data_IF_734904876078
#
_entry.id   IF_734904876078
#
_cell.length_a   1.000
_cell.length_b   1.000
_cell.length_c   1.000
_cell.angle_alpha   90.00
_cell.angle_beta   90.00
_cell.angle_gamma   90.00
#
_symmetry.space_group_name_H-M   'P 1'
#
loop_
_entity.id
_entity.type
_entity.pdbx_description
1 polymer ?
#
# COMPACT_ATOMS: atom_id res chain seq x y z
N UNK A 1 -17.59 27.07 2.45
CA UNK A 1 -16.19 26.51 2.46
C UNK A 1 -16.81 25.15 2.72
N UNK A 2 -17.20 23.87 1.88
CA UNK A 2 -17.79 22.39 2.19
C UNK A 2 -16.67 21.84 2.90
N UNK A 3 -17.70 20.55 3.94
CA UNK A 3 -16.56 19.83 4.68
C UNK A 3 -16.24 18.47 3.98
N UNK A 4 -14.86 18.08 3.85
CA UNK A 4 -14.41 17.22 2.93
C UNK A 4 -13.89 16.02 4.25
N UNK A 5 -14.15 14.83 3.90
CA UNK A 5 -14.34 13.73 4.57
C UNK A 5 -13.05 12.83 3.62
N UNK A 6 -11.87 12.26 4.73
CA UNK A 6 -11.26 11.00 3.01
C UNK A 6 -10.80 9.80 4.31
N UNK A 7 -11.20 8.43 3.77
CA UNK A 7 -10.86 7.30 4.49
C UNK A 7 -10.49 6.13 3.62
N UNK A 8 -9.51 5.19 3.97
CA UNK A 8 -9.51 3.46 3.51
C UNK A 8 -10.50 3.17 2.86
N UNK A 9 -10.48 2.77 1.59
CA UNK A 9 -11.57 1.47 1.13
C UNK A 9 -11.20 0.10 1.16
N UNK A 10 -11.95 -0.43 1.31
CA UNK A 10 -11.45 -2.03 0.75
C UNK A 10 -10.42 -2.56 1.45
N UNK A 11 -10.15 -1.78 2.80
CA UNK A 11 -9.20 -2.55 4.07
C UNK A 11 -9.26 -3.84 4.12
N UNK A 12 -8.46 -4.63 3.71
CA UNK A 12 -8.18 -6.02 4.14
C UNK A 12 -8.14 -6.24 5.64
N UNK A 13 -8.99 -7.31 6.47
CA UNK A 13 -8.42 -7.91 7.90
C UNK A 13 -6.76 -8.41 7.62
N UNK A 14 -6.59 -8.12 8.68
CA UNK A 14 -5.04 -8.33 8.99
C UNK A 14 -4.24 -9.76 8.34
N UNK A 15 -4.81 -10.78 8.52
CA UNK A 15 -4.48 -12.18 7.75
C UNK A 15 -4.60 -12.13 6.53
N UNK A 16 -4.78 -11.19 5.71
CA UNK A 16 -4.40 -11.26 3.96
C UNK A 16 -2.42 -10.44 4.19
N UNK A 17 -2.68 -9.02 5.33
CA UNK A 17 -1.47 -8.70 5.00
C UNK A 17 -0.50 -9.68 5.53
N UNK A 18 -0.49 -10.60 6.61
CA UNK A 18 0.25 -12.26 7.40
C UNK A 18 1.08 -12.98 5.93
N UNK A 19 -0.14 -13.15 5.20
CA UNK A 19 -0.08 -13.75 3.85
C UNK A 19 0.80 -13.14 3.15
N UNK A 20 0.82 -11.86 2.61
CA UNK A 20 1.38 -11.26 1.72
C UNK A 20 2.47 -11.45 2.17
N UNK A 21 3.32 -10.92 3.45
CA UNK A 21 4.31 -10.80 3.84
C UNK A 21 4.72 -12.20 4.25
N UNK A 22 4.28 -13.08 4.27
CA UNK A 22 5.27 -14.62 4.09
C UNK A 22 5.42 -14.40 2.94
N UNK A 23 5.01 -14.32 1.88
CA UNK A 23 4.81 -14.15 0.73
C UNK A 23 6.09 -13.76 0.49
N UNK A 24 6.05 -12.64 1.07
CA UNK A 24 7.47 -11.64 0.90
C UNK A 24 8.60 -12.22 0.57
N UNK A 25 8.80 -12.74 2.00
CA UNK A 25 9.75 -13.40 2.56
C UNK A 25 10.50 -14.76 1.81
N UNK A 26 9.53 -15.64 2.07
CA UNK A 26 9.54 -16.72 0.78
C UNK A 26 10.01 -16.32 -0.71
N UNK A 27 9.75 -15.39 -1.04
CA UNK A 27 10.46 -14.66 -2.82
C UNK A 27 11.77 -13.98 -2.21
N UNK A 28 11.86 -13.34 -1.22
CA UNK A 28 13.09 -13.20 -1.02
C UNK A 28 14.15 -13.89 -0.56
N UNK A 29 13.79 -15.14 0.20
CA UNK A 29 14.80 -15.93 0.68
C UNK A 29 14.91 -16.74 -0.12
N UNK A 30 13.99 -17.40 -1.16
CA UNK A 30 14.22 -17.75 -2.39
C UNK A 30 14.91 -17.37 -3.68
N UNK A 31 14.78 -15.70 -4.02
CA UNK A 31 15.88 -15.34 -4.72
C UNK A 31 17.56 -14.98 -4.00
N UNK A 32 17.56 -15.04 -2.76
CA UNK A 32 18.79 -14.86 -2.27
C UNK A 32 19.42 -16.28 -2.14
N UNK A 33 18.96 -17.18 -2.02
CA UNK A 33 19.33 -19.14 -2.39
C UNK A 33 19.92 -19.30 -3.73
N UNK A 34 19.45 -19.08 -4.26
CA UNK A 34 19.63 -18.90 -5.78
C UNK A 34 21.18 -18.21 -5.74
N UNK A 35 21.75 -17.47 -5.44
CA UNK A 35 22.51 -16.41 -5.70
C UNK A 35 23.70 -16.95 -4.75
N UNK A 36 23.30 -17.19 -3.26
CA UNK A 36 24.34 -18.01 -2.76
C UNK A 36 23.50 -18.23 -1.28
N UNK A 37 23.45 -20.09 -1.55
CA UNK A 37 22.90 -20.58 -0.71
C UNK A 37 23.70 -20.56 0.82
N UNK A 38 24.92 -20.53 1.01
CA UNK A 38 25.60 -20.60 2.44
C UNK A 38 25.73 -19.46 3.28
N UNK A 39 25.79 -18.20 2.27
CA UNK A 39 25.47 -16.75 2.48
C UNK A 39 23.91 -16.59 3.16
N UNK A 40 22.90 -17.27 2.45
CA UNK A 40 21.41 -16.56 2.88
C UNK A 40 20.82 -17.55 4.24
N UNK A 41 21.60 -18.77 4.62
CA UNK A 41 21.27 -20.09 4.99
C UNK A 41 22.02 -20.08 6.58
N UNK A 42 22.72 -19.17 6.75
CA UNK A 42 23.71 -19.15 7.81
C UNK A 42 23.36 -19.31 8.77
N UNK A 43 23.74 -20.14 9.67
CA UNK A 43 22.72 -19.79 11.18
C UNK A 43 24.19 -19.09 12.29
N UNK A 44 23.63 -18.06 12.13
CA UNK A 44 24.46 -17.37 12.82
C UNK A 44 23.83 -17.54 14.95
N UNK A 45 24.67 -17.63 15.36
CA UNK A 45 24.11 -17.48 17.17
C UNK A 45 23.87 -15.65 17.45
N UNK A 46 23.13 -14.99 17.33
CA UNK A 46 23.67 -13.56 17.76
C UNK A 46 23.36 -13.36 19.49
N UNK A 47 24.11 -12.64 19.65
CA UNK A 47 23.65 -12.12 21.33
C UNK A 47 23.06 -10.56 21.17
N UNK A 48 22.56 -10.31 22.05
CA UNK A 48 22.42 -8.65 21.53
C UNK A 48 23.27 -7.77 22.89
N UNK A 49 24.14 -8.46 23.10
CA UNK A 49 24.69 -7.63 24.10
C UNK A 49 26.56 -7.59 23.52
N UNK A 50 26.50 -8.24 22.68
CA UNK A 50 27.72 -8.57 21.98
C UNK A 50 27.83 -6.88 20.80
N UNK A 51 28.65 -6.55 20.76
CA UNK A 51 29.42 -5.28 19.51
C UNK A 51 29.27 -5.92 18.63
N UNK A 52 28.84 -5.53 17.77
CA UNK A 52 29.10 -6.15 16.10
C UNK A 52 30.98 -5.57 15.88
N UNK A 53 31.64 -6.62 15.35
CA UNK A 53 32.69 -6.85 15.12
C UNK A 53 32.78 -5.91 13.70
N UNK A 54 33.59 -4.91 13.34
CA UNK A 54 33.34 -4.83 11.77
C UNK A 54 34.00 -5.39 10.73
N UNK A 55 35.20 -6.38 11.35
CA UNK A 55 35.70 -7.16 10.95
C UNK A 55 34.58 -8.66 10.06
N UNK A 56 33.43 -8.67 10.89
CA UNK A 56 32.94 -9.75 10.32
C UNK A 56 32.38 -10.22 9.23
N UNK A 57 32.54 -11.29 8.68
CA UNK A 57 31.12 -11.03 7.49
C UNK A 57 30.32 -10.89 6.84
N UNK A 58 29.29 -10.20 6.19
CA UNK A 58 27.83 -9.94 6.26
C UNK A 58 27.14 -10.84 6.68
N UNK A 59 26.51 -10.81 7.56
CA UNK A 59 25.10 -12.01 8.17
C UNK A 59 24.23 -11.76 7.34
N UNK A 60 23.80 -13.27 7.62
CA UNK A 60 22.98 -13.68 6.73
C UNK A 60 21.35 -12.73 6.55
N UNK A 61 21.20 -11.72 8.01
CA UNK A 61 20.33 -11.04 7.87
C UNK A 61 20.68 -9.64 7.08
N UNK A 62 22.09 -9.15 6.85
CA UNK A 62 22.58 -8.40 6.13
C UNK A 62 22.25 -8.89 4.92
N UNK A 63 22.73 -9.95 4.19
CA UNK A 63 22.44 -10.00 2.73
C UNK A 63 20.85 -10.44 2.26
N UNK A 64 20.11 -10.87 3.02
CA UNK A 64 18.63 -10.88 2.87
C UNK A 64 18.10 -9.70 2.67
N UNK A 65 18.42 -8.83 3.55
CA UNK A 65 17.85 -7.33 3.95
C UNK A 65 17.82 -6.78 2.36
N UNK A 66 19.14 -7.00 1.32
CA UNK A 66 18.67 -6.23 -0.04
C UNK A 66 17.88 -7.10 -0.81
N UNK A 67 17.29 -8.06 -0.72
CA UNK A 67 16.19 -9.50 -1.55
C UNK A 67 15.45 -8.82 -0.73
N UNK A 68 14.93 -8.57 0.17
CA UNK A 68 13.71 -8.06 0.74
C UNK A 68 13.48 -6.53 0.20
N UNK A 69 14.68 -5.30 0.71
CA UNK A 69 14.14 -4.61 -0.35
C UNK A 69 14.20 -3.97 -1.61
N UNK A 70 14.40 -5.49 -2.49
CA UNK A 70 14.00 -5.14 -4.00
C UNK A 70 12.71 -6.19 -4.46
N UNK A 71 12.05 -7.08 -3.21
CA UNK A 71 10.96 -7.71 -3.40
C UNK A 71 9.79 -6.95 -4.23
N UNK A 72 9.28 -7.15 -5.06
CA UNK A 72 7.70 -6.36 -5.20
C UNK A 72 6.91 -7.69 -6.09
N UNK A 73 5.56 -7.75 -5.89
CA UNK A 73 4.78 -8.59 -6.43
C UNK A 73 3.26 -7.96 -6.15
N UNK A 74 2.11 -8.68 -6.81
CA UNK A 74 0.78 -8.24 -6.40
C UNK A 74 0.67 -9.49 -5.63
N UNK A 75 0.01 -9.44 -4.42
CA UNK A 75 -0.26 -10.03 -3.11
C UNK A 75 -1.85 -9.97 -3.08
N UNK A 76 -2.57 -10.47 -2.10
CA UNK A 76 -3.85 -10.26 -1.61
C UNK A 76 -4.58 -8.98 -1.55
N UNK A 77 -3.53 -8.51 -1.26
CA UNK A 77 -3.43 -6.73 -0.35
C UNK A 77 -3.11 -5.86 -1.84
N UNK A 78 -3.34 -6.37 -3.09
CA UNK A 78 -2.31 -5.96 -4.09
C UNK A 78 -1.33 -5.42 -4.49
N UNK A 79 -0.90 -4.42 -5.18
CA UNK A 79 0.53 -4.63 -5.47
C UNK A 79 1.49 -4.36 -3.92
N UNK A 80 2.46 -5.09 -3.67
CA UNK A 80 3.56 -5.06 -2.51
C UNK A 80 4.89 -4.31 -3.13
N UNK A 81 5.53 -2.94 -2.27
CA UNK A 81 6.63 -3.04 -2.74
C UNK A 81 7.26 -2.32 -1.58
N UNK A 82 8.36 -2.23 -1.68
CA UNK A 82 9.36 -2.30 -0.13
C UNK A 82 10.25 -0.68 -0.55
N UNK A 83 9.50 0.45 0.18
CA UNK A 83 10.63 1.69 0.17
C UNK A 83 11.73 1.43 1.05
N UNK A 84 12.96 1.06 0.20
CA UNK A 84 14.11 0.72 0.97
C UNK A 84 14.27 1.92 1.83
N UNK A 85 14.46 2.77 1.58
CA UNK A 85 15.08 4.21 2.00
C UNK A 85 14.85 4.62 3.19
N UNK A 86 13.58 4.19 3.77
CA UNK A 86 12.79 4.30 5.14
C UNK A 86 12.16 2.80 5.65
N UNK A 87 12.75 1.44 5.01
CA UNK A 87 12.24 0.02 5.57
C UNK A 87 11.28 0.08 5.32
N UNK A 88 10.06 0.77 4.72
CA UNK A 88 8.52 0.96 4.53
C UNK A 88 7.85 -0.39 3.82
N UNK A 89 7.05 -1.37 3.84
CA UNK A 89 6.52 -2.01 3.12
C UNK A 89 4.97 -1.12 2.82
N UNK A 90 4.41 -0.84 1.41
CA UNK A 90 3.60 -0.34 0.87
C UNK A 90 2.67 -1.10 -0.03
N UNK A 91 1.48 -1.57 0.98
CA UNK A 91 0.67 -1.73 0.13
C UNK A 91 -0.26 -0.88 -0.91
N UNK A 92 -1.02 -1.45 -2.01
CA UNK A 92 -1.85 -0.74 -2.32
C UNK A 92 -2.81 0.09 -1.74
N UNK A 93 -3.03 0.63 -0.94
CA UNK A 93 -3.96 0.90 -0.46
C UNK A 93 -4.85 2.37 -1.15
N UNK A 94 -6.10 1.94 -1.07
CA UNK A 94 -6.95 2.55 -1.74
C UNK A 94 -7.90 3.89 -0.82
N UNK A 95 -7.53 5.40 -0.86
CA UNK A 95 -8.39 6.30 0.18
C UNK A 95 -9.51 7.06 -0.87
N UNK A 96 -10.69 7.21 0.06
CA UNK A 96 -11.59 8.02 -1.21
C UNK A 96 -11.55 9.57 -0.39
N UNK A 97 -12.23 10.40 -1.31
CA UNK A 97 -12.28 11.49 -0.66
C UNK A 97 -13.32 11.87 -1.10
N UNK A 98 -14.36 12.44 0.32
CA UNK A 98 -15.40 12.99 -0.06
C UNK A 98 -15.80 14.15 0.31
N UNK A 99 -16.58 14.93 -0.43
CA UNK A 99 -16.87 15.79 -0.02
C UNK A 99 -18.38 16.42 0.15
N UNK A 100 -19.21 16.69 1.34
CA UNK A 100 -20.11 17.20 1.48
C UNK A 100 -20.94 18.20 0.77
N UNK A 101 -21.84 17.52 -0.16
CA UNK A 101 -22.62 18.45 -1.15
C UNK A 101 -23.89 18.44 -0.68
N UNK A 102 -24.77 18.87 -1.69
CA UNK A 102 -26.50 19.46 -1.04
C UNK A 102 -26.76 19.07 -2.48
N UNK A 103 -27.91 17.69 -2.42
CA UNK A 103 -28.27 17.09 -2.80
C UNK A 103 -29.32 17.80 -3.87
N UNK A 104 -30.04 16.95 -4.60
CA UNK A 104 -31.05 17.36 -5.78
C UNK A 104 -32.23 18.15 -5.04
N UNK A 105 -32.50 18.04 -3.93
CA UNK A 105 -33.60 17.96 -3.08
C UNK A 105 -33.28 18.82 -1.88
N UNK A 106 -32.22 19.38 -1.86
CA UNK A 106 -31.53 20.12 -0.56
C UNK A 106 -30.84 19.55 0.43
N UNK A 107 -31.05 18.31 0.59
CA UNK A 107 -30.42 17.55 1.84
C UNK A 107 -29.06 16.97 1.59
N UNK A 108 -28.13 16.97 2.72
CA UNK A 108 -26.29 16.80 2.66
C UNK A 108 -26.49 15.37 2.20
N UNK A 109 -25.31 15.30 1.38
CA UNK A 109 -24.72 14.09 0.73
C UNK A 109 -23.23 13.92 0.93
N UNK A 110 -22.61 12.41 0.97
CA UNK A 110 -21.32 12.67 0.17
C UNK A 110 -20.58 12.15 -0.88
N UNK A 111 -20.30 12.91 -1.83
CA UNK A 111 -19.95 12.16 -2.67
C UNK A 111 -18.19 12.44 -3.06
N UNK A 112 -17.98 11.54 -3.77
CA UNK A 112 -16.05 11.27 -3.85
C UNK A 112 -15.71 12.23 -5.33
N UNK A 113 -15.05 12.66 -4.76
CA UNK A 113 -14.21 13.96 -5.46
C UNK A 113 -13.09 13.68 -5.64
N UNK A 114 -12.29 12.47 -5.78
CA UNK A 114 -11.01 11.67 -5.53
C UNK A 114 -10.95 10.44 -4.64
N UNK A 115 -9.54 9.77 -5.55
CA UNK A 115 -9.31 8.92 -4.78
C UNK A 115 -7.51 9.10 -4.74
N UNK A 116 -7.11 8.61 -3.58
CA UNK A 116 -5.74 8.73 -3.44
C UNK A 116 -4.65 7.26 -3.48
N UNK A 117 -4.29 7.21 -4.11
CA UNK A 117 -3.39 5.75 -4.00
C UNK A 117 -1.94 5.94 -4.37
N UNK A 118 -1.20 5.46 -4.10
CA UNK A 118 0.29 5.47 -4.06
C UNK A 118 0.92 6.33 -4.27
N UNK A 119 0.40 7.32 -2.92
CA UNK A 119 1.08 9.09 -2.94
C UNK A 119 0.13 10.12 -3.87
N UNK A 120 -0.24 9.16 -5.04
CA UNK A 120 -1.14 10.29 -5.78
C UNK A 120 -2.60 10.97 -5.73
N UNK A 121 -2.86 11.54 -5.45
CA UNK A 121 -4.20 12.12 -5.70
C UNK A 121 -4.82 12.15 -7.42
N UNK A 122 -6.05 11.24 -7.32
CA UNK A 122 -6.58 11.44 -8.85
C UNK A 122 -8.02 12.22 -8.45
N UNK A 123 -8.76 13.47 -8.73
CA UNK A 123 -9.41 13.91 -8.69
C UNK A 123 -10.49 13.62 -9.70
N UNK A 124 -11.52 12.88 -8.94
CA UNK A 124 -13.03 12.60 -9.27
C UNK A 124 -13.97 13.49 -10.10
N UNK A 125 -14.28 13.90 -11.45
CA UNK A 125 -14.27 14.86 -12.16
C UNK A 125 -13.68 16.16 -12.59
N UNK A 126 -13.17 16.81 -13.51
CA UNK A 126 -12.82 18.00 -13.70
C UNK A 126 -13.01 19.40 -12.76
N UNK A 127 -12.41 20.76 -12.66
CA UNK A 127 -13.02 21.49 -12.10
C UNK A 127 -13.99 21.83 -12.34
N UNK A 128 -15.48 21.62 -13.08
CA UNK A 128 -16.05 22.18 -13.88
C UNK A 128 -17.48 21.85 -12.64
N UNK A 129 -17.32 21.65 -11.42
CA UNK A 129 -18.28 21.41 -10.46
C UNK A 129 -18.05 22.38 -9.35
N UNK A 130 -17.24 23.28 -9.15
CA UNK A 130 -16.87 24.23 -8.52
C UNK A 130 -17.59 25.57 -8.73
N UNK A 131 -17.83 26.00 -10.28
CA UNK A 131 -18.86 27.02 -10.67
C UNK A 131 -19.85 26.35 -11.34
N UNK A 132 -20.81 26.76 -10.66
CA UNK A 132 -22.44 26.52 -10.93
C UNK A 132 -22.53 26.40 -12.76
N UNK A 133 -23.00 25.51 -13.42
CA UNK A 133 -23.51 25.60 -14.20
C UNK A 133 -23.50 24.52 -15.16
N UNK A 134 -25.24 23.90 -15.31
CA UNK A 134 -25.68 23.22 -16.56
C UNK A 134 -24.69 21.51 -16.57
N UNK A 135 -25.44 20.39 -16.72
CA UNK A 135 -24.98 19.41 -17.76
C UNK A 135 -25.90 18.41 -17.24
N UNK A 136 -27.09 17.79 -17.64
CA UNK A 136 -27.35 16.68 -17.94
C UNK A 136 -26.98 15.33 -16.96
N UNK A 137 -28.22 14.43 -16.70
CA UNK A 137 -28.47 13.60 -16.57
C UNK A 137 -27.91 12.12 -17.16
N UNK A 138 -27.08 11.13 -16.48
CA UNK A 138 -27.41 9.75 -17.17
C UNK A 138 -27.16 9.04 -15.78
N UNK A 139 -28.13 8.33 -15.49
CA UNK A 139 -28.22 7.75 -14.45
C UNK A 139 -27.82 5.78 -14.50
N UNK A 140 -26.78 5.21 -13.69
CA UNK A 140 -26.91 4.26 -13.85
C UNK A 140 -26.82 3.46 -12.18
N UNK A 141 -28.30 2.99 -12.28
CA UNK A 141 -28.56 2.42 -10.89
C UNK A 141 -27.76 1.12 -11.20
N UNK A 142 -27.17 0.50 -9.85
CA UNK A 142 -26.85 -1.18 -9.52
C UNK A 142 -27.80 -1.51 -8.16
N UNK A 143 -29.28 -2.06 -8.70
CA UNK A 143 -29.44 -2.72 -7.42
C UNK A 143 -28.89 -4.22 -7.20
N UNK A 144 -28.85 -4.16 -6.00
CA UNK A 144 -28.93 -5.34 -5.51
C UNK A 144 -29.36 -6.40 -5.44
N UNK A 145 -28.62 -7.33 -5.73
CA UNK A 145 -29.18 -8.65 -6.35
C UNK A 145 -27.77 -9.58 -5.27
#
# INVERSE_FOLDING_TARGET
LGLLAYGEVGRKPISFYIRDALQMIGRAVTAATMVNPDLALVQNILNCYDKPNHLEMPSSGQYLARFLSNTSFSGSTGLIQVNADVSRILSSQLFHVWSLKRGALGQPAWVTVGQWTRGRLELEGGFLGLVGGLGSSQGQGLGAG
#
